data_IF_179563366944
#
_entry.id   IF_179563366944
#
_cell.length_a   1.000
_cell.length_b   1.000
_cell.length_c   1.000
_cell.angle_alpha   90.00
_cell.angle_beta   90.00
_cell.angle_gamma   90.00
#
_symmetry.space_group_name_H-M   'P 1'
#
loop_
_entity.id
_entity.type
_entity.pdbx_description
1 polymer ?
#
# COMPACT_ATOMS: atom_id res chain seq x y z
N UNK A 1 -8.12 11.66 14.48
CA UNK A 1 -9.51 10.86 14.24
C UNK A 1 -9.23 9.62 14.74
N UNK A 2 -9.83 8.60 15.37
CA UNK A 2 -9.85 7.06 15.96
C UNK A 2 -11.04 6.76 15.15
N UNK A 3 -10.65 6.00 13.58
CA UNK A 3 -12.34 5.29 13.23
C UNK A 3 -12.22 3.76 13.72
N UNK A 4 -11.19 2.95 13.92
CA UNK A 4 -11.47 1.89 14.07
C UNK A 4 -11.45 1.55 16.48
N UNK A 5 -12.77 0.35 16.40
CA UNK A 5 -12.10 -0.17 17.67
C UNK A 5 -10.86 -0.79 18.10
N UNK A 6 -10.75 -0.34 19.58
CA UNK A 6 -9.56 -0.85 20.15
C UNK A 6 -10.12 -2.28 20.43
N UNK A 7 -9.31 -2.89 20.08
CA UNK A 7 -9.80 -4.09 20.61
C UNK A 7 -8.74 -4.77 21.82
N UNK A 8 -7.42 -4.55 21.79
CA UNK A 8 -6.58 -4.89 23.09
C UNK A 8 -5.67 -3.44 23.13
N UNK A 9 -5.35 -2.94 24.54
CA UNK A 9 -4.39 -1.97 25.24
C UNK A 9 -5.44 -0.09 24.77
N UNK A 10 -3.99 0.55 24.62
CA UNK A 10 -4.47 2.02 24.41
C UNK A 10 -4.43 1.88 22.52
N UNK A 11 -5.18 2.57 22.32
CA UNK A 11 -5.38 2.53 20.46
C UNK A 11 -4.40 3.82 20.55
N UNK A 12 -3.38 3.32 18.69
CA UNK A 12 -2.62 4.56 18.27
C UNK A 12 -3.74 5.53 17.51
N UNK A 13 -3.90 6.82 17.70
CA UNK A 13 -4.59 7.40 16.81
C UNK A 13 -3.88 7.71 15.76
N UNK A 14 -4.05 8.01 14.51
CA UNK A 14 -3.24 8.61 13.48
C UNK A 14 -3.08 10.12 13.59
N UNK A 15 -2.24 10.61 13.14
CA UNK A 15 -2.04 12.05 12.99
C UNK A 15 -2.21 11.95 11.22
N UNK A 16 -2.91 13.27 10.70
CA UNK A 16 -3.59 13.38 9.81
C UNK A 16 -2.77 15.19 9.57
N UNK A 17 -2.06 15.44 8.26
CA UNK A 17 -1.90 16.61 7.89
C UNK A 17 -2.13 17.06 7.28
N UNK A 18 -3.10 18.16 6.56
CA UNK A 18 -2.97 18.33 4.96
C UNK A 18 -2.06 19.40 4.46
N UNK A 19 -1.52 18.57 3.61
CA UNK A 19 -0.26 19.66 2.99
C UNK A 19 -0.96 20.92 1.94
N UNK A 20 -1.75 20.01 0.83
CA UNK A 20 -2.56 20.83 0.11
C UNK A 20 -3.74 20.43 -0.30
N UNK A 21 -4.80 21.50 -0.40
CA UNK A 21 -6.35 21.34 -0.17
C UNK A 21 -6.78 21.68 -1.38
N UNK A 22 -6.76 21.67 -3.10
CA UNK A 22 -7.38 22.23 -4.28
C UNK A 22 -8.61 22.43 -4.30
N UNK A 23 -9.23 20.92 -3.77
CA UNK A 23 -10.81 20.68 -3.30
C UNK A 23 -11.66 22.02 -2.85
N UNK A 24 -10.93 22.56 -2.11
CA UNK A 24 -11.26 23.74 -0.99
C UNK A 24 -12.45 23.05 -0.08
N UNK A 25 -12.16 21.35 0.64
CA UNK A 25 -12.36 20.93 1.20
C UNK A 25 -13.03 21.50 2.55
N UNK A 26 -13.76 21.56 3.38
CA UNK A 26 -13.93 22.54 4.77
C UNK A 26 -13.34 20.94 6.01
N UNK A 27 -12.68 21.73 7.05
CA UNK A 27 -12.24 20.50 7.63
C UNK A 27 -13.09 19.26 7.95
N UNK A 28 -14.44 19.60 8.37
CA UNK A 28 -15.72 18.84 8.71
C UNK A 28 -15.55 17.38 7.61
N UNK A 29 -15.61 18.24 6.43
CA UNK A 29 -15.98 17.46 5.18
C UNK A 29 -14.84 16.15 4.93
N UNK A 30 -13.08 16.95 4.84
CA UNK A 30 -11.90 16.57 5.13
C UNK A 30 -12.58 15.06 6.13
N UNK A 31 -12.54 15.59 7.04
CA UNK A 31 -12.90 13.97 8.36
C UNK A 31 -13.52 13.30 7.91
N UNK A 32 -15.00 13.75 7.84
CA UNK A 32 -16.07 12.63 7.08
C UNK A 32 -15.60 11.82 6.54
N UNK A 33 -14.88 12.29 5.19
CA UNK A 33 -14.26 11.78 4.04
C UNK A 33 -13.15 10.63 4.04
N UNK A 34 -12.23 11.24 5.16
CA UNK A 34 -10.99 10.16 5.26
C UNK A 34 -11.58 9.20 6.57
N UNK A 35 -12.55 9.33 7.18
CA UNK A 35 -13.40 8.50 8.12
C UNK A 35 -13.88 7.54 7.33
N UNK A 36 -14.65 7.64 6.52
CA UNK A 36 -15.48 6.82 5.31
C UNK A 36 -14.85 5.69 4.94
N UNK A 37 -13.42 6.19 4.33
CA UNK A 37 -12.43 5.64 3.67
C UNK A 37 -11.86 4.59 4.62
N UNK A 38 -12.00 4.50 5.98
CA UNK A 38 -11.68 3.60 6.61
C UNK A 38 -12.68 2.66 6.59
N UNK A 39 -14.04 2.75 6.10
CA UNK A 39 -14.56 1.75 6.42
C UNK A 39 -14.73 0.65 5.15
N UNK A 40 -14.01 1.04 3.87
CA UNK A 40 -13.54 0.17 2.81
C UNK A 40 -13.06 -0.92 2.52
N UNK A 41 -12.85 -1.27 4.23
CA UNK A 41 -11.68 -2.52 3.92
C UNK A 41 -12.45 -3.63 3.27
N UNK A 42 -11.97 -4.22 2.35
CA UNK A 42 -13.04 -5.28 1.50
C UNK A 42 -13.04 -6.36 2.47
N UNK A 43 -11.98 -6.94 3.51
CA UNK A 43 -12.00 -8.55 3.83
C UNK A 43 -12.31 -8.49 5.58
N UNK A 44 -12.78 -7.39 5.92
CA UNK A 44 -13.80 -7.37 7.18
C UNK A 44 -14.88 -6.15 7.45
N UNK A 45 -15.61 -6.51 8.15
CA UNK A 45 -17.20 -5.92 8.22
C UNK A 45 -16.63 -4.42 9.31
N UNK A 46 -15.33 -4.02 9.79
CA UNK A 46 -15.45 -3.32 10.61
C UNK A 46 -14.20 -2.05 10.10
N UNK A 47 -14.55 -1.08 10.82
CA UNK A 47 -13.57 0.02 10.37
C UNK A 47 -12.08 -0.36 11.01
N UNK A 48 -11.39 -0.04 9.68
CA UNK A 48 -9.72 0.05 10.37
C UNK A 48 -8.84 1.62 10.61
N UNK A 49 -7.40 1.32 10.90
CA UNK A 49 -7.39 1.96 11.69
C UNK A 49 -6.45 3.72 10.84
N UNK A 50 -6.57 2.96 9.42
CA UNK A 50 -6.12 4.10 8.54
C UNK A 50 -7.15 4.36 7.15
N UNK A 51 -6.87 4.95 6.58
CA UNK A 51 -8.08 5.01 4.84
C UNK A 51 -7.32 3.88 4.37
N UNK A 52 -8.37 3.58 4.04
CA UNK A 52 -8.25 1.93 3.12
C UNK A 52 -6.88 2.04 1.52
N UNK A 53 -6.92 3.08 1.01
CA UNK A 53 -5.85 3.33 -0.12
C UNK A 53 -4.86 3.70 0.54
N UNK A 54 -4.10 3.89 1.70
CA UNK A 54 -3.15 3.67 2.45
C UNK A 54 -2.82 2.64 3.19
N UNK A 55 -3.51 1.91 3.46
CA UNK A 55 -3.67 0.48 4.06
C UNK A 55 -3.16 -0.11 2.70
N UNK A 56 -4.08 -0.28 1.76
CA UNK A 56 -3.69 -1.00 0.55
C UNK A 56 -2.22 -0.87 -0.27
N UNK A 57 -1.67 0.62 0.33
CA UNK A 57 -0.77 0.73 -0.65
C UNK A 57 0.98 0.13 0.42
N UNK A 58 0.87 0.17 1.87
CA UNK A 58 1.47 -0.46 2.62
C UNK A 58 1.92 -2.43 2.14
N UNK A 59 0.33 -2.62 1.85
CA UNK A 59 0.35 -4.31 1.74
C UNK A 59 0.84 -4.47 0.47
N UNK A 60 0.91 -3.54 -0.42
CA UNK A 60 1.36 -3.60 -2.09
C UNK A 60 3.19 -3.43 -1.81
N UNK A 61 3.34 -2.74 -0.96
CA UNK A 61 4.93 -2.77 -0.59
C UNK A 61 5.17 -3.95 0.24
N UNK A 62 4.74 -4.27 0.97
CA UNK A 62 4.84 -5.68 1.60
C UNK A 62 4.79 -7.34 0.85
N UNK A 63 4.48 -7.17 -0.04
CA UNK A 63 4.18 -7.95 -1.42
C UNK A 63 5.42 -7.97 -2.38
N UNK A 64 5.53 -6.82 -2.28
CA UNK A 64 6.76 -6.15 -3.90
C UNK A 64 8.14 -6.84 -3.28
N UNK A 65 8.22 -6.59 -1.32
CA UNK A 65 9.18 -6.65 -0.72
C UNK A 65 9.38 -8.58 -0.62
N UNK A 66 8.38 -9.10 -0.63
CA UNK A 66 8.69 -9.99 -0.20
C UNK A 66 8.30 -11.27 -1.83
N UNK A 67 8.06 -10.53 -2.75
CA UNK A 67 8.70 -11.01 -4.12
C UNK A 67 9.98 -10.91 -4.75
N UNK A 68 10.35 -9.25 -4.24
CA UNK A 68 12.07 -9.32 -4.57
C UNK A 68 12.94 -9.74 -3.91
N UNK A 69 12.63 -10.31 -2.86
CA UNK A 69 13.15 -11.36 -1.17
C UNK A 69 13.37 -12.97 -2.29
N UNK A 70 12.22 -12.88 -2.66
CA UNK A 70 12.44 -14.52 -3.57
C UNK A 70 12.71 -14.46 -4.41
N UNK A 71 13.17 -13.56 -5.45
CA UNK A 71 13.64 -13.32 -6.11
C UNK A 71 15.19 -13.35 -6.23
N UNK A 72 15.47 -12.79 -5.12
CA UNK A 72 17.24 -12.64 -4.63
C UNK A 72 17.81 -13.77 -4.13
N UNK A 73 16.70 -14.94 -3.64
CA UNK A 73 17.66 -16.22 -3.51
C UNK A 73 17.25 -16.67 -4.56
N UNK A 74 16.68 -16.98 -5.61
CA UNK A 74 16.41 -17.33 -6.51
C UNK A 74 17.86 -17.18 -7.62
N UNK A 75 18.21 -16.31 -7.90
CA UNK A 75 18.67 -15.72 -8.67
C UNK A 75 20.51 -15.22 -7.69
N UNK A 76 21.89 -16.14 -8.62
CA UNK A 76 22.80 -15.77 -8.09
C UNK A 76 22.98 -14.69 -8.27
N UNK A 77 22.95 -13.21 -9.33
CA UNK A 77 23.05 -12.14 -9.51
C UNK A 77 21.57 -11.40 -9.93
N UNK A 78 21.69 -10.41 -9.29
CA UNK A 78 20.59 -9.08 -10.04
C UNK A 78 20.98 -8.56 -11.28
N UNK A 79 19.93 -8.54 -12.35
CA UNK A 79 20.33 -8.25 -13.66
C UNK A 79 20.60 -6.71 -13.72
N UNK A 80 21.88 -6.68 -14.55
CA UNK A 80 23.17 -5.54 -14.62
C UNK A 80 23.17 -4.95 -15.85
N UNK A 81 23.43 -3.77 -16.07
CA UNK A 81 23.28 -3.05 -17.51
C UNK A 81 24.76 -3.47 -17.91
N UNK A 82 25.15 -2.55 -18.72
CA UNK A 82 26.50 -3.18 -19.57
C UNK A 82 27.82 -1.97 -18.49
N UNK A 83 27.16 -1.19 -17.83
CA UNK A 83 27.92 -0.42 -16.94
C UNK A 83 27.96 -1.07 -15.68
N UNK A 84 27.94 -1.83 -15.25
CA UNK A 84 27.93 -2.92 -14.01
C UNK A 84 26.60 -2.52 -13.30
N UNK A 85 26.40 -1.29 -13.40
CA UNK A 85 24.77 -1.24 -12.42
C UNK A 85 23.54 -2.16 -12.58
N UNK A 86 23.35 -2.08 -10.97
CA UNK A 86 21.90 -3.18 -11.28
C UNK A 86 20.60 -2.47 -12.27
N UNK A 87 20.37 -3.13 -13.03
CA UNK A 87 18.95 -2.98 -13.97
C UNK A 87 17.74 -3.02 -13.54
N UNK A 88 17.32 -2.56 -12.64
CA UNK A 88 16.57 -1.96 -12.07
C UNK A 88 15.16 -1.82 -13.10
N UNK A 89 14.99 -1.70 -14.31
CA UNK A 89 13.55 -1.28 -15.40
C UNK A 89 13.79 -3.20 -15.30
N UNK A 90 14.99 -3.86 -15.68
CA UNK A 90 14.50 -5.60 -16.08
C UNK A 90 13.93 -6.16 -14.68
N UNK A 91 14.35 -5.79 -13.68
CA UNK A 91 13.78 -6.41 -11.86
C UNK A 91 12.58 -5.85 -12.26
N UNK A 92 12.11 -4.71 -12.42
CA UNK A 92 10.73 -4.26 -12.31
C UNK A 92 9.95 -4.96 -13.28
N UNK A 93 10.59 -5.17 -14.23
CA UNK A 93 9.33 -5.61 -15.71
C UNK A 93 9.19 -7.20 -15.35
N UNK A 94 10.00 -7.45 -14.24
CA UNK A 94 9.75 -9.61 -14.22
C UNK A 94 9.04 -9.45 -12.89
N UNK A 95 9.20 -8.44 -11.69
CA UNK A 95 8.26 -8.50 -10.68
C UNK A 95 6.91 -8.45 -10.77
N UNK A 96 6.77 -6.94 -11.58
CA UNK A 96 5.14 -6.50 -11.51
C UNK A 96 4.64 -7.50 -12.45
N UNK A 97 2.66 -7.24 -11.73
CA UNK A 97 2.01 -7.78 -12.20
C UNK A 97 1.48 -7.86 -13.95
N UNK A 98 1.81 -6.12 -14.40
CA UNK A 98 1.77 -5.46 -15.51
C UNK A 98 2.01 -6.63 -16.93
N UNK A 99 1.21 -6.75 -17.52
CA UNK A 99 1.19 -7.81 -18.57
C UNK A 99 1.68 -9.34 -18.45
N UNK A 100 1.07 -9.89 -17.48
CA UNK A 100 1.10 -11.17 -16.65
C UNK A 100 -0.25 -11.78 -16.46
N UNK A 101 -0.09 -12.98 -16.61
CA UNK A 101 -1.82 -13.20 -16.17
C UNK A 101 -2.15 -13.47 -14.84
N UNK A 102 -1.88 -12.61 -14.18
CA UNK A 102 -2.16 -12.46 -12.87
C UNK A 102 -2.79 -10.56 -12.63
N UNK A 103 -2.30 -9.86 -13.73
CA UNK A 103 -2.49 -8.54 -14.09
C UNK A 103 -3.85 -7.62 -13.11
N UNK A 104 -5.16 -9.22 -13.62
CA UNK A 104 -6.08 -8.11 -13.32
C UNK A 104 -6.80 -9.02 -12.31
N UNK A 105 -5.83 -9.64 -11.58
CA UNK A 105 -6.50 -10.79 -10.40
C UNK A 105 -6.42 -10.02 -8.75
N UNK A 106 -7.34 -9.75 -8.47
CA UNK A 106 -7.64 -9.18 -7.11
C UNK A 106 -6.87 -9.99 -6.21
N UNK A 107 -5.43 -9.42 -6.22
CA UNK A 107 -4.70 -9.89 -4.88
C UNK A 107 -5.10 -9.29 -3.73
N UNK A 108 -5.48 -9.38 -2.66
CA UNK A 108 -5.71 -9.39 -1.12
C UNK A 108 -4.03 -9.61 -0.39
N UNK A 109 -3.52 -8.51 -0.86
CA UNK A 109 -2.26 -8.32 -0.42
C UNK A 109 -1.89 -8.20 1.27
#
# INVERSE_FOLDING_TARGET
MQSHKVIKGTGKIPAYTILVNEANMEMDELQAFINALCYNHQIITSAVSLPEPIYQADEWAKRGRNNFRTIKQKLDKLPRKPNGKVDWDEVTNKLCYMDRKLELTRSNA
#
